data_IF_645975457142
#
_entry.id   IF_645975457142
#
_cell.length_a   1.000
_cell.length_b   1.000
_cell.length_c   1.000
_cell.angle_alpha   90.00
_cell.angle_beta   90.00
_cell.angle_gamma   90.00
#
_symmetry.space_group_name_H-M   'P 1'
#
loop_
_entity.id
_entity.type
_entity.pdbx_description
1 polymer ?
#
# COMPACT_ATOMS: atom_id res chain seq x y z
N UNK A 1 -4.98 18.68 -55.71
CA UNK A 1 -5.21 17.80 -54.48
C UNK A 1 -3.89 18.35 -53.79
N UNK A 2 -4.21 18.90 -52.69
CA UNK A 2 -3.33 19.93 -51.73
C UNK A 2 -2.95 18.09 -51.15
N UNK A 3 -1.59 17.50 -51.18
CA UNK A 3 -1.28 16.40 -50.18
C UNK A 3 -1.00 17.27 -49.16
N UNK A 4 -1.41 16.29 -47.84
CA UNK A 4 -1.38 16.20 -46.59
C UNK A 4 -0.06 16.30 -45.82
N UNK A 5 1.05 17.47 -45.48
CA UNK A 5 1.51 17.05 -44.77
C UNK A 5 1.51 16.74 -43.66
N UNK A 6 2.05 15.53 -43.36
CA UNK A 6 1.92 14.62 -42.40
C UNK A 6 2.75 15.37 -41.33
N UNK A 7 2.38 16.09 -40.39
CA UNK A 7 3.09 16.61 -39.04
C UNK A 7 3.82 16.18 -38.02
N UNK A 8 4.60 15.07 -37.80
CA UNK A 8 4.53 14.30 -36.44
C UNK A 8 4.77 15.54 -35.43
N UNK A 9 3.69 15.53 -34.75
CA UNK A 9 4.07 16.03 -32.98
C UNK A 9 5.09 15.88 -32.50
N UNK A 10 6.24 17.05 -32.51
CA UNK A 10 7.13 16.34 -31.59
C UNK A 10 6.70 15.78 -30.36
N UNK A 11 7.44 14.61 -30.30
CA UNK A 11 7.67 13.64 -29.06
C UNK A 11 7.76 14.65 -27.95
N UNK A 12 6.81 14.63 -26.77
CA UNK A 12 6.70 15.75 -25.37
C UNK A 12 7.83 14.98 -24.65
N UNK A 13 9.41 15.16 -24.80
CA UNK A 13 10.43 15.12 -23.90
C UNK A 13 10.22 15.86 -23.02
N UNK A 14 8.95 14.98 -21.86
CA UNK A 14 8.82 15.18 -20.75
C UNK A 14 10.52 15.40 -19.45
N UNK A 15 10.69 16.23 -19.46
CA UNK A 15 12.13 16.48 -18.59
C UNK A 15 11.34 15.97 -17.39
N UNK A 16 11.66 14.59 -17.21
CA UNK A 16 11.80 14.44 -15.56
C UNK A 16 12.23 15.15 -14.85
N UNK A 17 11.88 15.65 -13.59
CA UNK A 17 12.18 16.04 -12.51
C UNK A 17 13.47 15.40 -11.99
N UNK A 18 14.28 15.66 -10.57
CA UNK A 18 14.80 14.39 -10.18
C UNK A 18 14.03 14.47 -9.02
N UNK A 19 13.18 13.13 -9.18
CA UNK A 19 12.34 12.70 -8.25
C UNK A 19 12.55 11.28 -7.74
N UNK A 20 12.81 11.26 -6.69
CA UNK A 20 13.22 9.67 -5.85
C UNK A 20 11.93 8.78 -6.25
N UNK A 21 11.79 7.61 -6.99
CA UNK A 21 10.81 6.90 -6.81
C UNK A 21 10.86 5.89 -6.08
N UNK A 22 9.75 5.45 -5.11
CA UNK A 22 9.75 4.20 -3.93
C UNK A 22 8.31 3.78 -4.41
N UNK A 23 8.88 2.35 -4.40
CA UNK A 23 7.55 1.26 -4.09
C UNK A 23 7.32 0.73 -2.72
N UNK A 24 6.16 1.01 -1.70
CA UNK A 24 6.00 0.23 -0.76
C UNK A 24 4.97 -1.17 -1.17
N UNK A 25 5.68 -2.24 -0.81
CA UNK A 25 4.75 -3.67 -0.79
C UNK A 25 4.18 -3.43 0.29
N UNK A 26 2.57 -3.15 0.46
CA UNK A 26 1.50 -2.97 1.25
C UNK A 26 -0.18 -3.03 0.89
N UNK A 27 -0.35 -4.28 1.69
CA UNK A 27 -1.92 -4.70 1.66
C UNK A 27 -2.98 -3.48 1.83
N UNK A 28 -3.78 -3.90 1.34
CA UNK A 28 -4.77 -2.11 1.79
C UNK A 28 -5.04 -1.72 2.92
N UNK A 29 -5.14 -2.54 4.12
CA UNK A 29 -5.50 -2.42 5.36
C UNK A 29 -4.87 -1.95 6.17
N UNK A 30 -3.34 -1.71 5.14
CA UNK A 30 -1.98 -1.10 5.96
C UNK A 30 -1.38 -0.03 5.12
N UNK A 31 -2.04 0.19 4.09
CA UNK A 31 -1.93 1.47 3.10
C UNK A 31 -1.37 2.69 4.71
N UNK A 32 -2.76 3.10 5.05
CA UNK A 32 -2.61 4.64 6.13
C UNK A 32 -1.87 4.29 7.23
N UNK A 33 -1.39 3.31 7.48
CA UNK A 33 0.00 2.74 8.45
C UNK A 33 1.35 3.58 7.68
N UNK A 34 1.77 2.78 6.10
CA UNK A 34 2.39 3.42 5.84
C UNK A 34 2.56 5.30 5.62
N UNK A 35 1.40 5.29 5.16
CA UNK A 35 1.02 6.86 4.62
C UNK A 35 1.37 7.60 6.13
N UNK A 36 0.85 7.21 7.18
CA UNK A 36 0.81 8.18 8.67
C UNK A 36 2.98 7.99 8.94
N UNK A 37 3.93 7.32 8.57
CA UNK A 37 4.87 7.34 8.49
C UNK A 37 5.67 8.46 7.58
N UNK A 38 5.21 8.25 6.05
CA UNK A 38 5.17 9.04 5.55
C UNK A 38 5.20 10.82 5.95
N UNK A 39 4.05 10.74 6.52
CA UNK A 39 3.82 12.18 7.36
C UNK A 39 4.79 12.31 8.17
N UNK A 40 5.71 11.48 8.65
CA UNK A 40 6.18 11.57 10.21
C UNK A 40 6.84 11.69 9.81
N UNK A 41 8.02 11.78 8.64
CA UNK A 41 9.15 11.70 8.55
C UNK A 41 9.31 13.23 7.22
N UNK A 42 7.84 14.18 6.76
CA UNK A 42 7.88 15.02 6.01
C UNK A 42 8.99 16.12 6.63
N UNK A 43 9.28 17.05 6.35
CA UNK A 43 10.42 17.94 6.59
C UNK A 43 8.83 19.27 7.27
N UNK A 44 9.42 20.13 7.88
CA UNK A 44 8.64 20.99 8.85
C UNK A 44 7.90 21.96 7.86
N UNK A 45 8.94 22.38 6.79
CA UNK A 45 8.36 23.12 5.59
C UNK A 45 7.77 22.35 3.98
N UNK A 46 7.53 21.37 4.35
CA UNK A 46 7.02 20.24 3.47
C UNK A 46 5.68 20.28 2.80
N UNK A 47 5.34 20.12 1.81
CA UNK A 47 4.03 19.72 1.53
C UNK A 47 3.54 18.59 0.45
N UNK A 48 2.46 17.79 0.87
CA UNK A 48 2.31 16.53 0.51
C UNK A 48 0.97 16.23 -0.47
N UNK A 49 1.20 15.83 -1.41
CA UNK A 49 0.14 16.13 -2.49
C UNK A 49 -0.28 14.36 -2.30
N UNK A 50 -1.33 13.68 -2.09
CA UNK A 50 -1.88 12.12 -1.80
C UNK A 50 -3.08 11.93 -2.63
N UNK A 51 -2.44 11.24 -3.82
CA UNK A 51 -3.58 10.35 -4.57
C UNK A 51 -3.97 9.23 -4.35
N UNK A 52 -5.93 9.81 -4.64
CA UNK A 52 -6.54 8.37 -4.70
C UNK A 52 -7.25 8.70 -5.65
N UNK A 53 -7.62 6.97 -6.22
CA UNK A 53 -8.61 6.45 -7.52
C UNK A 53 -9.81 7.08 -6.88
N UNK A 54 -10.83 7.32 -5.94
CA UNK A 54 -11.97 7.61 -5.83
C UNK A 54 -12.40 8.61 -5.16
N UNK A 55 -13.10 9.31 -5.40
CA UNK A 55 -14.02 10.53 -4.14
C UNK A 55 -13.84 10.24 -2.74
N UNK A 56 -14.48 8.90 -2.95
CA UNK A 56 -14.65 8.17 -1.45
C UNK A 56 -13.63 7.86 -0.27
N UNK A 57 -12.97 7.48 -1.25
CA UNK A 57 -11.54 7.25 -0.41
C UNK A 57 -10.81 8.44 0.00
N UNK A 58 -10.69 9.37 -0.66
CA UNK A 58 -10.40 11.06 -0.61
C UNK A 58 -11.36 11.14 0.77
N UNK A 59 -11.88 11.23 0.96
CA UNK A 59 -12.79 11.36 2.02
C UNK A 59 -12.72 10.41 3.37
N UNK A 60 -12.23 9.39 3.11
CA UNK A 60 -11.94 8.31 4.19
C UNK A 60 -10.97 8.66 4.57
N UNK A 61 -9.38 8.66 4.17
CA UNK A 61 -8.02 9.22 3.55
C UNK A 61 -8.34 10.38 5.03
N UNK A 62 -8.88 11.55 4.70
CA UNK A 62 -9.27 13.12 5.64
C UNK A 62 -9.42 12.18 6.84
N UNK A 63 -11.03 11.71 6.82
CA UNK A 63 -11.57 11.70 8.12
C UNK A 63 -10.33 10.64 9.10
N UNK A 64 -9.67 9.73 8.33
CA UNK A 64 -8.81 8.58 8.88
C UNK A 64 -7.54 9.45 9.86
N UNK A 65 -7.03 10.33 8.93
CA UNK A 65 -5.84 11.09 9.35
C UNK A 65 -6.51 11.95 9.98
N UNK A 66 -7.27 12.82 10.18
CA UNK A 66 -7.94 13.23 11.34
C UNK A 66 -8.31 12.90 12.67
N UNK A 67 -8.75 11.60 12.33
CA UNK A 67 -8.91 10.81 13.50
C UNK A 67 -6.97 10.14 14.60
N UNK A 68 -6.36 10.50 13.70
CA UNK A 68 -4.85 10.18 14.05
C UNK A 68 -4.19 11.70 14.44
N UNK A 69 -4.98 12.76 14.63
CA UNK A 69 -4.39 14.41 14.86
C UNK A 69 -3.74 14.46 13.51
N UNK A 70 -3.67 13.97 12.89
CA UNK A 70 -3.01 14.01 11.47
C UNK A 70 -3.67 15.04 10.49
N UNK A 71 -3.36 16.81 10.61
CA UNK A 71 -4.33 17.28 9.27
C UNK A 71 -3.98 17.34 8.24
N UNK A 72 -5.02 17.24 7.37
CA UNK A 72 -5.14 16.80 5.75
C UNK A 72 -6.45 17.64 5.12
N UNK A 73 -6.37 17.81 3.99
CA UNK A 73 -8.00 18.47 3.92
C UNK A 73 -7.55 17.79 2.47
N UNK A 74 -8.77 17.61 2.12
CA UNK A 74 -9.50 16.60 0.65
C UNK A 74 -9.86 17.28 -0.83
N UNK A 75 -9.98 16.90 -1.81
CA UNK A 75 -10.51 17.95 -3.01
C UNK A 75 -10.26 16.70 -3.97
N UNK A 76 -12.04 16.36 -4.34
CA UNK A 76 -12.32 15.37 -5.50
C UNK A 76 -13.33 16.45 -6.20
N UNK A 77 -13.90 15.82 -7.36
CA UNK A 77 -14.88 16.20 -8.63
C UNK A 77 -16.16 16.51 -8.04
N UNK A 78 -17.04 15.60 -7.09
CA UNK A 78 -18.21 16.51 -5.97
C UNK A 78 -17.96 17.48 -5.77
N UNK A 79 -16.82 18.31 -4.88
CA UNK A 79 -16.98 19.51 -4.19
C UNK A 79 -17.30 20.34 -4.71
N UNK A 80 -18.15 21.11 -4.47
CA UNK A 80 -18.48 23.09 -5.23
C UNK A 80 -17.41 23.63 -4.98
N UNK A 81 -17.17 24.59 -6.56
CA UNK A 81 -16.11 25.12 -6.73
C UNK A 81 -15.91 25.89 -6.15
N UNK A 82 -16.72 26.78 -5.68
CA UNK A 82 -16.16 27.50 -4.18
C UNK A 82 -15.14 27.20 -2.62
N UNK A 83 -15.75 25.82 -2.68
CA UNK A 83 -14.60 24.65 -1.65
C UNK A 83 -13.83 24.80 -2.05
N UNK A 84 -13.57 24.20 -3.12
CA UNK A 84 -12.06 23.96 -3.81
C UNK A 84 -11.52 25.14 -4.08
N UNK A 85 -11.78 25.90 -4.23
CA UNK A 85 -11.05 27.19 -4.53
C UNK A 85 -9.83 27.83 -3.51
N UNK A 86 -10.98 27.47 -2.00
CA UNK A 86 -10.73 27.95 -0.39
C UNK A 86 -9.66 26.73 -0.49
N UNK A 87 -9.56 25.42 -0.50
CA UNK A 87 -8.90 24.53 -0.03
C UNK A 87 -7.57 24.56 -0.58
N UNK A 88 -7.59 24.84 -1.96
CA UNK A 88 -6.53 24.87 -3.05
C UNK A 88 -6.04 26.61 -2.44
N UNK A 89 -6.22 27.67 -2.16
CA UNK A 89 -5.99 29.23 -1.45
C UNK A 89 -4.94 28.37 -0.25
N UNK A 90 -5.33 27.49 0.71
CA UNK A 90 -5.10 27.20 2.18
C UNK A 90 -3.57 26.41 2.05
N UNK A 91 -3.71 25.50 0.39
CA UNK A 91 -2.88 24.83 0.59
C UNK A 91 -1.70 25.02 -0.06
N UNK A 92 -2.14 26.25 -1.13
CA UNK A 92 -1.02 27.20 -1.95
C UNK A 92 -0.52 28.21 -0.74
N UNK A 93 -0.89 28.63 0.32
CA UNK A 93 -0.71 29.47 1.79
C UNK A 93 0.53 29.12 2.45
N UNK A 94 0.30 27.47 2.46
CA UNK A 94 0.67 26.47 3.28
C UNK A 94 0.36 26.28 4.42
N UNK A 95 -1.13 26.99 4.54
CA UNK A 95 -1.59 26.72 6.02
C UNK A 95 -2.28 25.37 5.98
N UNK A 96 -2.40 24.50 4.86
CA UNK A 96 -2.51 22.94 5.20
C UNK A 96 -1.50 22.82 4.73
N UNK A 97 -0.64 21.47 4.92
CA UNK A 97 0.36 20.96 4.36
C UNK A 97 0.15 19.47 3.74
N UNK A 98 -0.88 19.30 3.42
CA UNK A 98 -1.33 17.59 3.25
C UNK A 98 -2.48 17.74 2.33
N UNK A 99 -2.89 17.16 1.17
CA UNK A 99 -4.23 17.41 0.37
C UNK A 99 -4.20 16.49 -0.05
N UNK A 100 -5.27 15.76 0.57
CA UNK A 100 -5.74 14.25 -0.37
C UNK A 100 -6.59 14.46 -1.76
N UNK A 101 -6.57 14.07 -3.06
CA UNK A 101 -6.96 14.45 -4.00
C UNK A 101 -7.55 12.82 -5.15
N UNK A 102 -8.25 13.53 -5.76
CA UNK A 102 -8.32 12.63 -7.32
C UNK A 102 -7.69 13.15 -7.97
N UNK A 103 -6.68 12.18 -9.43
CA UNK A 103 -6.52 12.94 -10.63
C UNK A 103 -7.39 14.37 -11.38
N UNK A 104 -8.72 14.04 -11.82
CA UNK A 104 -9.25 15.21 -12.23
C UNK A 104 -9.60 16.66 -11.16
N UNK A 105 -9.65 16.36 -9.62
CA UNK A 105 -9.23 17.73 -9.20
C UNK A 105 -7.90 18.00 -8.84
N UNK A 106 -7.15 17.46 -9.68
CA UNK A 106 -5.85 17.68 -9.33
C UNK A 106 -5.10 18.10 -10.82
N UNK A 107 -6.22 18.03 -11.62
CA UNK A 107 -5.47 18.60 -13.19
C UNK A 107 -5.51 20.19 -13.11
N UNK A 108 -4.49 20.61 -12.95
CA UNK A 108 -3.98 22.21 -13.59
C UNK A 108 -4.16 22.83 -11.61
N UNK A 109 -3.94 21.75 -10.86
CA UNK A 109 -3.28 22.10 -9.68
C UNK A 109 -1.69 22.56 -9.95
N UNK A 110 -1.62 23.91 -10.10
CA UNK A 110 -0.50 24.62 -9.95
C UNK A 110 -0.11 25.14 -8.47
N UNK A 111 0.50 24.45 -7.60
CA UNK A 111 1.16 24.61 -6.43
C UNK A 111 2.80 24.43 -6.08
N UNK A 112 3.40 25.08 -6.33
CA UNK A 112 5.00 25.14 -5.84
C UNK A 112 5.30 24.91 -4.76
N UNK A 113 6.14 23.97 -4.52
CA UNK A 113 6.46 23.49 -3.12
C UNK A 113 6.07 22.34 -2.34
N UNK A 114 5.39 21.10 -3.08
CA UNK A 114 4.86 20.21 -3.16
C UNK A 114 6.55 18.85 -3.03
N UNK A 115 6.88 18.79 -2.03
CA UNK A 115 7.74 17.81 -1.51
C UNK A 115 7.92 16.67 -1.51
N UNK A 116 6.41 16.02 -1.75
CA UNK A 116 6.28 14.41 -1.70
C UNK A 116 4.94 14.55 -2.38
N UNK A 117 5.13 13.02 -3.15
CA UNK A 117 3.48 12.56 -3.61
C UNK A 117 3.02 11.47 -3.07
N UNK A 118 2.40 11.14 -2.62
CA UNK A 118 1.87 10.00 -2.59
C UNK A 118 0.39 9.19 -3.78
N UNK A 119 1.43 8.35 -4.43
CA UNK A 119 0.40 7.46 -4.56
C UNK A 119 -0.36 6.42 -3.29
N UNK A 120 -1.77 6.69 -3.10
CA UNK A 120 -2.19 5.76 -2.11
C UNK A 120 -2.97 4.92 -2.87
N UNK A 121 -3.42 5.52 -3.62
CA UNK A 121 -3.98 4.07 -4.53
C UNK A 121 -2.75 4.39 -5.96
N UNK A 122 -2.61 3.50 -6.71
CA UNK A 122 -1.77 3.39 -7.73
C UNK A 122 -2.45 3.52 -9.35
N UNK A 123 -2.73 4.49 -9.67
CA UNK A 123 -3.16 5.02 -10.96
C UNK A 123 -3.54 3.81 -11.80
N UNK A 124 -4.79 3.64 -12.68
CA UNK A 124 -5.20 2.07 -13.24
C UNK A 124 -3.90 2.66 -14.73
N UNK A 125 -4.07 4.01 -15.17
CA UNK A 125 -3.25 4.43 -16.58
C UNK A 125 -1.81 4.81 -16.48
N UNK A 126 -0.78 4.70 -16.72
CA UNK A 126 0.37 4.48 -17.24
C UNK A 126 0.73 6.29 -17.05
N UNK A 127 -0.16 6.86 -18.20
CA UNK A 127 0.31 8.48 -18.19
C UNK A 127 -0.07 9.19 -16.77
N UNK A 128 -1.36 8.38 -16.00
CA UNK A 128 -1.73 9.14 -14.80
C UNK A 128 -0.89 9.46 -13.64
N UNK A 129 0.12 8.09 -13.82
CA UNK A 129 1.36 7.91 -12.96
C UNK A 129 2.29 8.87 -13.54
N UNK A 130 2.69 9.08 -14.29
CA UNK A 130 3.82 10.09 -15.15
C UNK A 130 2.89 11.65 -14.23
N UNK A 131 1.57 12.03 -14.99
CA UNK A 131 1.13 13.19 -13.57
C UNK A 131 1.05 13.52 -12.45
N UNK A 132 0.98 12.36 -11.77
CA UNK A 132 0.87 12.26 -10.00
C UNK A 132 2.56 12.92 -10.00
N UNK A 133 3.41 12.27 -9.95
CA UNK A 133 4.96 12.41 -9.65
C UNK A 133 4.86 13.72 -10.73
N UNK A 134 4.59 14.04 -11.75
CA UNK A 134 5.30 15.63 -11.71
C UNK A 134 4.34 16.17 -11.22
N UNK A 135 4.28 16.23 -9.78
CA UNK A 135 3.62 17.61 -8.99
C UNK A 135 4.79 18.11 -8.32
N UNK A 136 5.64 16.65 -8.00
CA UNK A 136 7.00 17.05 -7.08
C UNK A 136 7.91 17.41 -8.55
N UNK A 137 9.39 17.54 -7.31
CA UNK A 137 10.32 18.01 -8.04
C UNK A 137 10.83 19.20 -8.90
N UNK A 138 9.48 20.00 -8.66
CA UNK A 138 9.83 21.60 -9.20
C UNK A 138 10.78 22.42 -9.46
N UNK A 139 11.22 23.29 -9.89
CA UNK A 139 11.94 24.40 -9.47
C UNK A 139 13.49 24.11 -8.71
N UNK A 140 14.12 22.81 -9.73
CA UNK A 140 15.21 22.33 -8.85
C UNK A 140 15.12 21.86 -7.97
N UNK A 141 14.36 21.67 -6.79
CA UNK A 141 14.35 21.07 -5.44
C UNK A 141 14.00 19.37 -5.79
N UNK A 142 14.70 19.10 -4.90
CA UNK A 142 14.27 17.20 -4.76
C UNK A 142 12.75 17.02 -4.89
N UNK A 143 12.40 16.01 -5.26
CA UNK A 143 10.91 15.49 -5.02
C UNK A 143 11.03 13.97 -4.82
N UNK A 144 10.21 13.65 -3.55
CA UNK A 144 10.04 12.17 -3.46
C UNK A 144 8.24 11.98 -4.09
N UNK A 145 8.31 10.42 -4.47
CA UNK A 145 7.22 9.85 -5.19
C UNK A 145 7.00 8.80 -4.37
N UNK A 146 6.24 8.36 -3.67
CA UNK A 146 6.11 7.06 -3.02
C UNK A 146 4.76 6.67 -3.71
N UNK A 147 4.69 4.94 -3.93
CA UNK A 147 3.44 4.44 -4.18
C UNK A 147 3.12 3.00 -3.31
N UNK A 148 2.24 3.21 -2.84
CA UNK A 148 1.78 1.68 -2.11
C UNK A 148 1.39 0.64 -2.73
N UNK A 149 1.42 -0.10 -3.13
CA UNK A 149 1.74 -1.23 -3.91
C UNK A 149 0.83 -2.60 -3.33
N UNK A 150 -0.12 -2.62 -3.40
CA UNK A 150 -0.96 -4.33 -2.95
C UNK A 150 -0.58 -5.24 -4.33
N UNK A 151 -0.80 -6.45 -3.33
CA UNK A 151 -0.82 -7.67 -4.62
C UNK A 151 -1.44 -7.63 -5.75
N UNK A 152 -2.42 -6.76 -5.71
CA UNK A 152 -3.42 -6.68 -6.84
C UNK A 152 -2.41 -5.33 -7.64
N UNK A 153 -1.74 -4.90 -7.51
CA UNK A 153 -1.61 -3.52 -7.64
C UNK A 153 -0.30 -3.97 -8.88
N UNK A 154 1.07 -4.72 -8.22
CA UNK A 154 1.96 -5.41 -8.55
C UNK A 154 2.03 -5.55 -10.32
N UNK A 155 1.40 -5.66 -10.88
CA UNK A 155 1.69 -5.88 -12.62
C UNK A 155 1.43 -4.57 -13.03
N UNK A 156 0.37 -3.99 -12.47
CA UNK A 156 0.31 -2.23 -12.62
C UNK A 156 1.66 -1.53 -12.66
N UNK A 157 1.99 -1.37 -11.90
CA UNK A 157 3.34 -1.38 -11.23
C UNK A 157 4.54 -1.33 -12.32
N UNK A 158 4.79 -2.61 -12.48
CA UNK A 158 5.47 -3.21 -14.15
C UNK A 158 5.42 -2.58 -14.97
N UNK A 159 3.93 -2.57 -15.39
CA UNK A 159 3.31 -2.06 -16.58
C UNK A 159 3.86 -0.43 -16.54
N UNK A 160 3.67 0.53 -15.51
CA UNK A 160 3.81 1.42 -15.70
C UNK A 160 5.84 2.25 -15.63
N UNK A 161 6.37 0.96 -15.10
CA UNK A 161 7.57 0.98 -15.24
C UNK A 161 8.46 0.55 -16.25
N UNK A 162 8.11 -0.23 -16.88
CA UNK A 162 8.24 -0.79 -18.32
C UNK A 162 7.78 0.50 -19.22
N UNK A 163 6.57 0.76 -19.45
CA UNK A 163 5.83 2.25 -20.57
C UNK A 163 7.11 3.29 -20.48
N UNK A 164 7.33 3.70 -19.19
CA UNK A 164 8.12 4.81 -18.97
C UNK A 164 9.57 4.96 -18.85
N UNK A 165 10.31 3.69 -18.71
CA UNK A 165 11.30 3.21 -18.14
C UNK A 165 11.87 3.84 -17.01
N UNK A 166 10.86 3.93 -16.07
CA UNK A 166 11.39 4.01 -14.80
C UNK A 166 11.68 3.16 -13.57
N UNK A 167 12.84 3.40 -13.08
CA UNK A 167 13.30 2.78 -11.95
C UNK A 167 12.49 2.87 -10.54
N UNK A 168 12.06 2.08 -9.85
CA UNK A 168 10.85 2.06 -8.82
C UNK A 168 11.45 0.89 -7.97
N UNK A 169 12.25 1.31 -7.07
CA UNK A 169 13.03 0.48 -6.18
C UNK A 169 11.28 -0.23 -5.00
N UNK A 170 11.46 -1.19 -4.99
CA UNK A 170 10.64 -1.87 -3.49
C UNK A 170 12.11 -1.27 -2.60
N UNK A 171 10.90 -0.68 -1.76
CA UNK A 171 11.77 -0.45 -0.10
C UNK A 171 11.03 -0.60 0.75
N UNK A 172 11.66 -1.12 2.02
CA UNK A 172 10.76 -1.05 2.97
C UNK A 172 9.97 -0.16 3.67
N UNK A 173 8.80 -0.12 4.51
CA UNK A 173 8.57 0.84 5.34
C UNK A 173 9.24 1.83 5.82
N UNK A 174 9.27 3.17 5.62
CA UNK A 174 10.66 4.20 6.13
C UNK A 174 10.41 3.68 7.62
N UNK A 175 11.46 4.12 8.72
CA UNK A 175 11.42 3.89 9.92
C UNK A 175 11.16 5.25 10.30
N UNK A 176 10.50 5.17 11.69
CA UNK A 176 9.63 6.19 12.30
C UNK A 176 11.07 7.21 12.64
N UNK A 177 10.66 8.71 12.53
CA UNK A 177 11.80 9.72 12.41
C UNK A 177 12.13 9.97 14.15
N UNK A 178 13.64 10.37 14.72
CA UNK A 178 13.99 10.58 15.34
C UNK A 178 12.64 11.54 16.92
N UNK A 179 12.70 10.57 17.93
CA UNK A 179 11.80 10.79 19.13
C UNK A 179 10.37 10.35 19.07
N UNK A 180 9.84 9.68 17.59
CA UNK A 180 8.52 9.46 17.75
C UNK A 180 8.86 8.11 17.90
N UNK A 181 8.93 7.45 19.27
CA UNK A 181 8.43 5.65 19.81
C UNK A 181 7.32 4.85 19.43
N UNK A 182 5.82 5.74 18.97
CA UNK A 182 4.68 4.72 18.53
C UNK A 182 4.57 5.58 17.22
N UNK A 183 4.04 4.56 16.73
CA UNK A 183 3.51 4.40 15.30
C UNK A 183 2.06 5.54 15.58
N UNK A 184 1.64 6.09 14.43
CA UNK A 184 0.65 6.96 14.82
C UNK A 184 -0.28 6.68 14.09
N UNK A 185 -0.56 5.53 13.20
CA UNK A 185 -1.44 4.41 12.74
C UNK A 185 -1.04 3.21 13.34
N UNK A 186 -1.66 2.67 14.07
CA UNK A 186 -1.30 1.30 14.30
C UNK A 186 -1.16 0.14 13.10
N UNK A 187 -0.19 -0.19 12.51
CA UNK A 187 -0.48 -1.71 11.80
C UNK A 187 -1.45 -2.50 12.09
N UNK A 188 -1.80 -3.32 11.20
CA UNK A 188 -2.69 -4.19 11.49
C UNK A 188 -2.36 -5.69 10.80
N UNK A 189 -2.75 -6.71 11.41
CA UNK A 189 -3.01 -8.02 10.80
C UNK A 189 -3.57 -7.97 8.93
N UNK A 190 -2.75 -8.28 8.40
CA UNK A 190 -3.50 -8.16 6.57
C UNK A 190 -3.40 -9.43 6.43
N UNK A 191 -3.96 -10.04 6.97
CA UNK A 191 -4.30 -11.82 6.30
C UNK A 191 -4.38 -11.68 4.62
N UNK A 192 -4.99 -11.13 4.18
CA UNK A 192 -5.70 -11.23 2.96
C UNK A 192 -4.63 -10.84 2.31
N UNK A 193 -3.73 -9.63 2.03
CA UNK A 193 -2.57 -9.55 1.33
C UNK A 193 -1.76 -10.94 1.03
N UNK A 194 -1.42 -11.67 1.88
CA UNK A 194 -0.64 -13.31 2.39
C UNK A 194 -1.89 -14.78 1.87
N UNK A 195 -3.43 -14.30 1.46
CA UNK A 195 -3.97 -15.18 1.52
C UNK A 195 -4.20 -15.30 -0.32
N UNK A 196 -4.32 -16.92 -0.51
CA UNK A 196 -4.60 -16.90 -1.96
C UNK A 196 -5.91 -16.18 -2.21
N UNK A 197 -6.55 -16.83 -3.90
CA UNK A 197 -7.43 -16.41 -4.44
C UNK A 197 -8.79 -17.25 -4.08
N UNK A 198 -8.71 -18.36 -2.97
CA UNK A 198 -9.69 -18.62 -2.19
C UNK A 198 -9.81 -18.48 -0.51
N UNK A 199 -8.68 -17.30 0.04
CA UNK A 199 -8.73 -16.82 1.09
C UNK A 199 -7.90 -17.99 1.85
N UNK A 200 -7.04 -18.97 1.75
CA UNK A 200 -6.15 -19.28 2.51
C UNK A 200 -4.72 -18.93 2.52
N UNK A 201 -4.60 -18.69 3.71
CA UNK A 201 -3.13 -18.52 4.15
C UNK A 201 -2.23 -19.82 4.44
N UNK A 202 -1.16 -19.96 3.91
CA UNK A 202 -0.15 -20.85 4.04
C UNK A 202 0.76 -20.40 5.40
N UNK A 203 0.53 -21.38 6.58
CA UNK A 203 1.29 -21.47 7.57
C UNK A 203 2.41 -22.82 7.45
N UNK A 204 4.01 -22.39 7.43
CA UNK A 204 4.78 -23.55 7.95
C UNK A 204 4.86 -23.81 9.17
N UNK A 205 4.63 -25.18 9.94
CA UNK A 205 5.06 -25.37 10.80
C UNK A 205 6.48 -26.52 11.31
N UNK A 206 7.19 -26.36 11.36
CA UNK A 206 8.36 -27.10 11.65
C UNK A 206 8.18 -28.53 12.32
N UNK A 207 7.40 -29.50 11.50
CA UNK A 207 7.19 -30.93 11.58
C UNK A 207 7.72 -31.49 10.69
N UNK A 208 8.41 -32.32 10.27
CA UNK A 208 8.90 -33.05 9.49
C UNK A 208 7.88 -34.28 8.74
N UNK A 209 7.82 -34.72 7.70
CA UNK A 209 6.87 -35.73 7.19
C UNK A 209 6.58 -36.57 7.82
N UNK A 210 7.39 -37.46 8.38
CA UNK A 210 7.43 -38.82 9.06
C UNK A 210 7.20 -38.83 10.79
N UNK A 211 6.84 -37.10 11.18
CA UNK A 211 6.31 -36.96 12.42
C UNK A 211 4.79 -37.14 12.85
N UNK A 212 4.08 -36.97 11.74
CA UNK A 212 2.66 -36.88 11.18
C UNK A 212 2.15 -37.27 10.24
N UNK A 213 0.93 -38.28 10.48
CA UNK A 213 -0.01 -38.26 9.28
C UNK A 213 -0.77 -36.26 8.51
N UNK A 214 -0.86 -36.20 7.93
CA UNK A 214 -2.08 -35.26 7.38
C UNK A 214 -2.82 -34.57 7.82
N UNK A 215 -3.61 -36.09 8.41
CA UNK A 215 -5.28 -36.33 9.04
C UNK A 215 -4.72 -35.98 10.46
N UNK A 216 -3.94 -36.19 10.90
CA UNK A 216 -3.86 -36.10 12.25
C UNK A 216 -3.41 -34.42 12.82
N UNK A 217 -2.52 -33.79 11.49
CA UNK A 217 -2.37 -32.53 12.13
C UNK A 217 -3.83 -31.71 11.91
N UNK A 218 -4.23 -31.75 11.26
CA UNK A 218 -5.47 -31.35 10.65
C UNK A 218 -6.26 -31.81 11.81
N UNK A 219 -7.37 -32.74 11.92
CA UNK A 219 -7.87 -33.03 13.34
C UNK A 219 -6.86 -32.33 14.41
N UNK A 220 -5.89 -32.67 14.90
CA UNK A 220 -5.38 -31.71 15.96
C UNK A 220 -5.75 -30.38 15.84
N UNK A 221 -5.65 -29.91 14.79
CA UNK A 221 -5.67 -27.89 14.33
C UNK A 221 -7.46 -27.74 14.47
N UNK A 222 -7.72 -28.65 13.88
CA UNK A 222 -9.41 -28.12 13.96
C UNK A 222 -10.22 -28.29 15.52
N UNK A 223 -9.10 -29.43 15.80
CA UNK A 223 -10.32 -29.86 17.49
C UNK A 223 -9.47 -28.60 18.50
N UNK A 224 -8.28 -28.50 18.45
CA UNK A 224 -7.74 -27.49 19.63
C UNK A 224 -8.12 -26.27 19.32
N UNK A 225 -8.49 -25.75 18.44
CA UNK A 225 -8.79 -24.25 17.58
C UNK A 225 -10.57 -24.13 17.77
N UNK A 226 -11.14 -25.53 17.61
CA UNK A 226 -13.03 -25.51 17.96
C UNK A 226 -13.18 -24.82 16.50
N UNK A 227 -12.66 -25.04 15.86
CA UNK A 227 -13.05 -24.71 14.23
C UNK A 227 -13.88 -25.87 13.30
N UNK A 228 -14.27 -25.62 12.29
CA UNK A 228 -14.63 -26.55 11.25
C UNK A 228 -13.45 -27.15 10.19
N UNK A 229 -13.86 -28.51 10.12
CA UNK A 229 -12.45 -28.91 9.04
C UNK A 229 -11.92 -28.24 7.60
N UNK A 230 -13.55 -27.40 7.45
CA UNK A 230 -13.27 -26.87 5.82
C UNK A 230 -12.69 -25.83 6.26
N UNK A 231 -12.00 -24.83 7.55
CA UNK A 231 -11.43 -23.85 7.61
C UNK A 231 -9.68 -24.29 7.33
N UNK A 232 -9.66 -25.48 7.34
CA UNK A 232 -8.18 -26.13 6.70
C UNK A 232 -8.25 -26.56 5.22
N UNK A 233 -6.90 -25.66 5.05
CA UNK A 233 -6.92 -26.33 3.22
C UNK A 233 -6.04 -27.44 2.78
N UNK A 234 -5.41 -27.25 1.91
CA UNK A 234 -4.28 -28.04 1.86
C UNK A 234 -3.31 -28.31 2.71
N UNK A 235 -2.46 -29.58 3.08
CA UNK A 235 -1.49 -30.17 4.42
C UNK A 235 -0.16 -30.01 3.12
N UNK A 236 0.58 -29.81 2.80
CA UNK A 236 1.75 -30.13 2.34
C UNK A 236 3.26 -30.74 3.23
N UNK A 237 3.88 -31.97 2.66
CA UNK A 237 4.34 -31.76 4.47
C UNK A 237 6.07 -32.49 3.01
N UNK A 238 7.11 -31.96 3.65
CA UNK A 238 8.14 -32.04 2.98
C UNK A 238 9.18 -32.83 4.44
N UNK A 239 10.49 -32.71 3.29
CA UNK A 239 11.71 -33.57 4.50
C UNK A 239 11.25 -32.92 5.78
N UNK A 240 11.47 -31.69 6.24
CA UNK A 240 11.92 -30.34 7.30
C UNK A 240 10.90 -30.07 7.92
N UNK A 241 9.59 -29.74 7.18
CA UNK A 241 8.52 -28.84 7.57
C UNK A 241 7.26 -29.79 6.99
N UNK A 242 5.80 -28.81 7.48
CA UNK A 242 4.82 -29.06 7.04
C UNK A 242 4.13 -27.77 6.70
N UNK A 243 3.76 -27.72 5.58
CA UNK A 243 2.60 -26.32 5.10
C UNK A 243 1.24 -26.98 5.83
N UNK A 244 0.43 -25.69 5.99
CA UNK A 244 -0.88 -26.06 6.35
C UNK A 244 -1.58 -24.62 5.48
N UNK A 245 -2.62 -24.84 4.91
CA UNK A 245 -3.23 -23.75 4.60
C UNK A 245 -4.14 -23.86 5.45
N UNK A 246 -5.22 -21.91 6.30
CA UNK A 246 -5.53 -21.86 6.69
C UNK A 246 -6.53 -21.12 6.23
N UNK A 247 -8.11 -20.85 6.30
CA UNK A 247 -8.77 -19.85 5.83
C UNK A 247 -8.37 -18.21 6.29
N UNK A 248 -8.72 -17.56 5.70
CA UNK A 248 -8.12 -15.77 5.98
C UNK A 248 -9.06 -15.55 7.68
N UNK A 249 -10.49 -15.56 7.35
CA UNK A 249 -11.33 -15.51 8.82
C UNK A 249 -10.82 -16.44 10.04
N UNK A 250 -10.19 -17.19 10.01
CA UNK A 250 -9.63 -18.03 11.52
C UNK A 250 -8.14 -17.78 11.31
N UNK A 251 -7.19 -17.53 10.52
CA UNK A 251 -5.90 -17.90 10.25
C UNK A 251 -5.12 -17.32 11.60
N UNK A 252 -5.55 -15.72 12.13
CA UNK A 252 -5.38 -15.25 13.68
C UNK A 252 -5.39 -16.02 14.76
N UNK A 253 -6.60 -16.44 14.93
CA UNK A 253 -6.72 -17.78 15.85
C UNK A 253 -6.12 -19.03 15.90
N UNK A 254 -6.16 -19.44 14.78
CA UNK A 254 -5.61 -20.54 14.72
C UNK A 254 -4.14 -20.51 14.90
N UNK A 255 -3.54 -19.84 14.63
CA UNK A 255 -2.11 -19.25 15.18
C UNK A 255 -1.91 -19.11 16.40
N UNK A 256 -2.43 -18.46 17.31
CA UNK A 256 -2.67 -17.81 18.40
C UNK A 256 -2.71 -19.72 19.36
N UNK A 257 -3.78 -20.43 18.83
CA UNK A 257 -3.83 -21.94 19.37
C UNK A 257 -2.50 -22.15 19.20
N UNK A 258 -2.28 -22.64 17.94
CA UNK A 258 -1.08 -23.38 17.60
C UNK A 258 0.65 -22.97 18.64
N UNK A 259 0.21 -21.72 18.94
CA UNK A 259 1.66 -21.27 19.47
C UNK A 259 1.39 -21.38 21.39
N UNK A 260 0.29 -21.20 21.60
CA UNK A 260 -0.55 -21.96 22.83
C UNK A 260 -0.41 -23.36 23.19
N UNK A 261 -0.33 -24.05 22.48
CA UNK A 261 -0.60 -25.79 22.82
C UNK A 261 0.81 -26.37 22.06
N UNK A 262 0.73 -27.48 22.40
CA UNK A 262 1.96 -28.45 22.10
C UNK A 262 1.67 -29.64 21.20
N UNK A 263 1.58 -29.86 20.38
CA UNK A 263 1.79 -31.29 19.31
C UNK A 263 2.85 -32.35 19.58
N UNK A 264 2.34 -33.71 20.28
CA UNK A 264 3.28 -34.50 20.14
C UNK A 264 4.40 -34.11 21.18
N UNK A 265 3.68 -33.34 22.50
CA UNK A 265 5.23 -32.93 23.21
C UNK A 265 5.52 -31.72 23.62
N UNK A 266 5.60 -30.96 21.94
CA UNK A 266 6.55 -29.65 21.55
C UNK A 266 5.92 -28.85 21.67
N UNK A 267 6.11 -27.80 21.11
CA UNK A 267 5.83 -26.16 20.94
C UNK A 267 5.88 -25.74 19.79
N UNK A 268 5.06 -25.31 19.12
CA UNK A 268 4.94 -25.34 17.37
C UNK A 268 5.41 -23.96 17.37
N UNK A 269 6.52 -23.08 16.03
CA UNK A 269 6.42 -21.50 16.05
C UNK A 269 6.24 -21.95 14.35
N UNK A 270 4.84 -21.34 14.06
CA UNK A 270 4.25 -21.25 12.83
C UNK A 270 4.57 -19.84 12.02
N UNK A 271 5.26 -20.27 11.22
CA UNK A 271 5.33 -19.16 10.16
C UNK A 271 4.73 -18.91 8.72
N UNK A 272 4.29 -17.63 8.68
CA UNK A 272 3.72 -17.56 7.61
C UNK A 272 4.31 -17.53 6.12
N UNK A 273 3.65 -17.85 5.18
CA UNK A 273 4.50 -18.01 4.09
C UNK A 273 4.08 -17.32 3.32
N UNK A 274 4.82 -16.52 2.53
CA UNK A 274 4.46 -15.39 1.10
C UNK A 274 3.94 -16.22 0.26
N UNK A 275 2.56 -16.23 -0.25
CA UNK A 275 2.17 -16.75 -1.91
C UNK A 275 2.89 -15.73 -2.67
#
# INVERSE_FOLDING_TARGET
MVDAEHVMSDDLEVEIPEINLYAVKIGRANKLWVLGRIISNMSEDGQMLIFSNTKRMVDVIVERLGKFSMRAIGIHGDMPQKKRENILSRFKSGDEKILVATDVAARGLDVDGITVVVNYDLPADTEAFVHRIGRTGRMGKKGDAWSLVSKEDKGNLQKISSTWGLEIPYVETPELPNGITKDPVRKRDDWDEVADSFGMVKINLQIRGDESTKRELSDWIASQAKIPEIIIGEISQREHDTEVEVHVSKVAYVIDVIKAREYNGRKLKPEIMEA
#
